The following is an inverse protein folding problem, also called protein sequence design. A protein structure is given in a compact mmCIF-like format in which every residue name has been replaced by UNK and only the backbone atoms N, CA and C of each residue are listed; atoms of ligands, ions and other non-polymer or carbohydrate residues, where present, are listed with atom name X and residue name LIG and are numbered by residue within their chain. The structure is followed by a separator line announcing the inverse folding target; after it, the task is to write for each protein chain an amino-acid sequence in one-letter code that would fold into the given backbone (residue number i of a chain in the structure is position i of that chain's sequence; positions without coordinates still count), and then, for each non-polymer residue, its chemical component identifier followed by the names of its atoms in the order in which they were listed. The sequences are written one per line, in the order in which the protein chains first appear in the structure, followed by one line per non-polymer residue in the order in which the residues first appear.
data_IF_717116481964
#
_entry.id   IF_717116481964
#
_cell.length_a   1.000
_cell.length_b   1.000
_cell.length_c   1.000
_cell.angle_alpha   90.00
_cell.angle_beta   90.00
_cell.angle_gamma   90.00
#
_symmetry.space_group_name_H-M   'P 1'
#
loop_
_entity.id
_entity.type
_entity.pdbx_description
1 polymer ?
#
# COMPACT_ATOMS: atom_id res chain seq x y z
N UNK A 1 15.82 32.37 -20.62
CA UNK A 1 14.55 33.20 -20.03
C UNK A 1 13.92 32.28 -18.68
N UNK A 2 13.72 31.20 -19.17
CA UNK A 2 13.37 30.00 -18.75
C UNK A 2 14.06 29.28 -18.03
N UNK A 3 15.54 29.22 -17.57
CA UNK A 3 16.55 28.55 -17.10
C UNK A 3 16.32 29.36 -15.96
N UNK A 4 16.18 30.91 -15.71
CA UNK A 4 16.47 31.55 -14.66
C UNK A 4 15.06 31.43 -13.64
N UNK A 5 14.07 31.41 -14.19
CA UNK A 5 13.12 31.40 -13.33
C UNK A 5 12.86 29.73 -13.05
N UNK A 6 13.40 29.04 -13.38
CA UNK A 6 13.11 27.42 -12.56
C UNK A 6 14.03 27.41 -11.19
N UNK A 7 15.53 28.20 -11.49
CA UNK A 7 16.27 28.42 -10.63
C UNK A 7 15.85 29.45 -9.31
N UNK A 8 14.91 30.56 -9.58
CA UNK A 8 14.00 31.24 -8.10
C UNK A 8 13.40 30.13 -7.96
N UNK A 9 12.36 29.15 -8.31
CA UNK A 9 11.77 28.71 -7.78
C UNK A 9 12.15 27.49 -6.97
N UNK A 10 13.28 26.85 -7.45
CA UNK A 10 13.96 26.17 -6.51
C UNK A 10 14.62 26.55 -5.12
N UNK A 11 14.58 27.59 -5.23
CA UNK A 11 15.61 28.19 -4.02
C UNK A 11 13.90 28.73 -3.13
N UNK A 12 12.78 29.12 -3.49
CA UNK A 12 12.23 29.25 -2.50
C UNK A 12 11.34 28.11 -1.79
N UNK A 13 11.61 26.65 -2.61
CA UNK A 13 11.10 25.56 -2.05
C UNK A 13 12.02 25.29 -1.38
N UNK A 14 12.85 25.06 -1.18
CA UNK A 14 14.54 24.83 -0.32
C UNK A 14 14.53 25.94 1.26
N UNK A 15 13.83 27.57 0.69
CA UNK A 15 14.05 28.15 1.89
C UNK A 15 12.59 28.00 2.90
N UNK A 16 11.41 27.71 2.47
CA UNK A 16 10.11 27.27 2.78
C UNK A 16 10.69 25.67 3.22
N UNK A 17 11.17 25.24 2.75
CA UNK A 17 11.51 23.37 3.92
C UNK A 17 12.59 23.64 4.68
N UNK A 18 13.77 24.48 4.60
CA UNK A 18 13.96 25.02 5.86
C UNK A 18 13.52 25.27 6.75
N UNK A 19 12.76 26.35 7.01
CA UNK A 19 11.86 27.34 7.90
C UNK A 19 10.54 26.03 8.90
N UNK A 20 10.36 25.17 7.67
CA UNK A 20 9.60 23.87 7.86
C UNK A 20 10.23 23.32 9.09
N UNK A 21 11.53 22.53 8.36
CA UNK A 21 12.23 21.61 9.65
C UNK A 21 12.63 22.31 10.64
N UNK A 22 13.51 23.65 10.75
CA UNK A 22 13.39 24.71 11.95
C UNK A 22 12.17 24.52 12.88
N UNK A 23 11.14 24.64 12.49
CA UNK A 23 10.12 24.84 13.20
C UNK A 23 9.90 23.31 14.28
N UNK A 24 9.80 22.26 13.29
CA UNK A 24 9.50 20.84 13.81
C UNK A 24 10.46 19.90 14.88
N UNK A 25 11.91 21.22 15.06
CA UNK A 25 12.54 20.40 16.16
C UNK A 25 13.22 21.59 17.19
N UNK A 26 11.95 22.40 17.42
CA UNK A 26 12.31 23.35 18.41
C UNK A 26 11.32 22.68 19.70
N UNK A 27 10.28 21.77 19.21
CA UNK A 27 9.33 21.34 20.50
C UNK A 27 9.23 19.98 21.02
N UNK A 28 10.77 19.37 20.86
CA UNK A 28 10.91 18.09 21.76
C UNK A 28 12.25 18.39 22.56
N UNK A 29 12.05 19.54 23.67
CA UNK A 29 12.67 19.40 24.90
C UNK A 29 12.10 20.28 26.03
N UNK A 30 10.73 19.50 26.26
CA UNK A 30 10.19 19.88 27.66
C UNK A 30 9.22 18.68 28.21
N UNK A 31 9.44 17.84 28.75
CA UNK A 31 8.84 17.72 30.42
C UNK A 31 9.05 16.20 30.58
N UNK A 32 9.73 16.14 31.41
CA UNK A 32 10.16 15.00 32.04
C UNK A 32 8.90 15.06 33.63
N UNK A 33 8.30 14.51 33.77
CA UNK A 33 7.53 13.94 34.56
C UNK A 33 6.43 13.37 34.48
N UNK A 34 6.19 12.18 34.98
CA UNK A 34 5.69 11.14 35.86
C UNK A 34 3.95 11.30 34.98
N UNK A 35 3.58 9.90 34.36
CA UNK A 35 2.44 9.14 34.25
C UNK A 35 2.69 8.23 33.89
N UNK A 36 2.15 6.69 34.82
CA UNK A 36 2.38 5.41 35.11
C UNK A 36 1.51 4.56 33.39
N UNK A 37 2.57 4.18 32.55
CA UNK A 37 1.72 3.57 31.45
C UNK A 37 1.60 2.16 31.85
N UNK A 38 0.41 1.85 32.39
CA UNK A 38 -0.35 0.71 32.17
C UNK A 38 0.17 -0.13 30.74
N UNK A 39 0.58 -1.19 30.97
CA UNK A 39 0.90 -2.44 29.52
C UNK A 39 -0.36 -2.68 29.59
N UNK A 40 -1.33 -2.38 29.02
CA UNK A 40 -2.54 -2.77 28.84
C UNK A 40 -1.75 -3.78 27.55
N UNK A 41 -2.22 -5.10 27.31
CA UNK A 41 -1.69 -6.04 26.06
C UNK A 41 -2.71 -5.18 25.02
N UNK A 42 -2.01 -5.10 24.20
CA UNK A 42 -2.65 -4.61 23.06
C UNK A 42 -3.46 -5.97 22.23
N UNK A 43 -4.55 -6.00 22.86
CA UNK A 43 -6.09 -6.98 22.14
C UNK A 43 -5.31 -7.57 20.58
N UNK A 44 -5.27 -8.34 20.85
CA UNK A 44 -4.14 -9.56 19.57
C UNK A 44 -5.89 -9.90 19.06
N UNK A 45 -5.70 -8.91 17.48
CA UNK A 45 -6.92 -9.06 16.72
C UNK A 45 -6.98 -10.59 16.31
N UNK A 46 -8.36 -10.88 16.15
CA UNK A 46 -8.65 -12.08 16.14
C UNK A 46 -8.02 -12.27 13.94
N UNK A 47 -8.06 -13.76 13.78
CA UNK A 47 -7.70 -14.00 12.58
C UNK A 47 -9.09 -13.21 11.45
N UNK A 48 -10.37 -13.66 12.07
CA UNK A 48 -11.41 -13.19 11.13
C UNK A 48 -11.72 -11.80 11.64
N UNK A 49 -11.34 -10.88 12.45
CA UNK A 49 -11.38 -9.13 12.03
C UNK A 49 -10.30 -8.84 11.75
N UNK A 50 -9.24 -9.70 11.83
CA UNK A 50 -8.25 -8.96 10.72
C UNK A 50 -8.35 -9.12 9.08
N UNK A 51 -8.99 -10.56 8.83
CA UNK A 51 -9.42 -11.13 7.61
C UNK A 51 -10.65 -9.71 7.04
N UNK A 52 -11.59 -9.76 8.36
CA UNK A 52 -12.32 -8.80 7.99
C UNK A 52 -12.23 -7.39 7.00
N UNK A 53 -11.10 -6.94 8.22
CA UNK A 53 -10.40 -5.48 8.00
C UNK A 53 -9.86 -5.55 6.78
N UNK A 54 -9.28 -6.71 5.75
CA UNK A 54 -8.67 -6.90 4.88
C UNK A 54 -10.07 -6.60 3.81
N UNK A 55 -11.23 -7.35 3.79
CA UNK A 55 -12.19 -7.35 2.73
C UNK A 55 -12.66 -6.22 2.63
N UNK A 56 -12.65 -5.07 4.17
CA UNK A 56 -13.61 -3.76 3.88
C UNK A 56 -12.03 -2.93 3.43
N UNK A 57 -11.34 -3.42 3.47
CA UNK A 57 -9.79 -2.34 2.23
C UNK A 57 -10.59 -2.26 0.94
N UNK A 58 -10.46 -4.07 0.42
CA UNK A 58 -10.60 -4.30 -0.98
C UNK A 58 -11.86 -3.74 -1.39
N UNK A 59 -13.42 -3.67 -0.65
CA UNK A 59 -14.69 -3.61 -0.68
C UNK A 59 -14.40 -1.58 -0.84
N UNK A 60 -13.89 -1.30 -0.29
CA UNK A 60 -13.58 0.21 -0.63
C UNK A 60 -13.30 0.75 -1.60
N UNK A 61 -11.70 0.41 -1.65
CA UNK A 61 -11.31 0.08 -3.43
C UNK A 61 -11.94 0.31 -4.45
N UNK A 62 -12.98 -1.31 -4.27
CA UNK A 62 -13.52 -1.46 -5.37
C UNK A 62 -14.97 -0.38 -5.34
N UNK A 63 -15.28 -0.13 -4.61
CA UNK A 63 -16.39 1.08 -5.06
C UNK A 63 -16.11 2.71 -5.45
N UNK A 64 -14.11 2.25 -4.57
CA UNK A 64 -13.89 3.85 -4.69
C UNK A 64 -13.27 4.42 -6.70
N UNK A 65 -13.55 2.75 -6.73
CA UNK A 65 -13.04 2.65 -8.85
C UNK A 65 -14.36 3.11 -9.06
N UNK A 66 -15.49 2.24 -8.81
CA UNK A 66 -17.27 2.50 -9.53
C UNK A 66 -17.41 4.12 -9.30
N UNK A 67 -16.88 4.49 -8.78
CA UNK A 67 -17.21 6.24 -8.62
C UNK A 67 -16.43 7.48 -9.43
N UNK A 68 -15.05 6.90 -10.27
CA UNK A 68 -14.35 7.48 -11.23
C UNK A 68 -15.11 7.27 -12.09
N UNK A 69 -15.66 7.74 -13.14
CA UNK A 69 -16.10 7.37 -14.73
C UNK A 69 -14.91 7.85 -15.78
N UNK A 70 -13.88 8.71 -14.87
CA UNK A 70 -12.84 8.77 -16.09
C UNK A 70 -11.81 7.60 -16.05
N UNK A 71 -12.05 7.12 -15.23
CA UNK A 71 -10.99 5.33 -14.87
C UNK A 71 -11.34 4.70 -16.13
N UNK A 72 -9.81 4.36 -16.84
CA UNK A 72 -10.23 2.74 -17.78
C UNK A 72 -10.53 1.93 -17.31
N UNK A 73 -11.86 1.21 -17.90
CA UNK A 73 -12.11 -0.17 -17.52
C UNK A 73 -11.37 -1.14 -17.54
N UNK A 74 -10.04 -1.07 -18.78
CA UNK A 74 -9.16 -2.18 -18.17
C UNK A 74 -8.38 -2.08 -17.75
N UNK A 75 -8.18 -1.08 -16.47
CA UNK A 75 -7.41 -0.87 -16.01
C UNK A 75 -8.33 -1.36 -14.50
N UNK A 76 -9.61 -0.90 -14.64
CA UNK A 76 -10.66 -1.50 -13.28
C UNK A 76 -10.52 -2.76 -13.01
N UNK A 77 -10.55 -3.54 -14.35
CA UNK A 77 -10.56 -5.37 -14.55
C UNK A 77 -9.15 -5.74 -14.32
N UNK A 78 -8.04 -5.15 -14.26
CA UNK A 78 -6.84 -5.67 -13.96
C UNK A 78 -6.69 -5.56 -12.07
N UNK A 79 -7.56 -4.56 -12.01
CA UNK A 79 -7.12 -4.27 -10.39
C UNK A 79 -8.35 -4.98 -9.63
N UNK A 80 -9.52 -5.54 -10.11
CA UNK A 80 -10.80 -6.70 -9.90
C UNK A 80 -9.96 -7.59 -9.88
N UNK A 81 -9.08 -8.28 -10.85
CA UNK A 81 -8.25 -9.45 -11.01
C UNK A 81 -7.48 -9.41 -9.44
N UNK A 82 -6.82 -8.47 -8.85
CA UNK A 82 -6.26 -8.29 -7.74
C UNK A 82 -7.08 -9.03 -7.16
N UNK A 83 -7.62 -7.91 -6.55
CA UNK A 83 -8.80 -8.06 -5.51
C UNK A 83 -9.22 -9.99 -5.49
N UNK A 84 -9.55 -10.06 -6.43
CA UNK A 84 -10.20 -11.27 -6.72
C UNK A 84 -9.03 -12.59 -5.98
N UNK A 85 -8.08 -12.40 -6.54
CA UNK A 85 -6.71 -13.20 -6.19
C UNK A 85 -6.60 -12.91 -4.28
N UNK A 86 -6.73 -11.97 -4.32
CA UNK A 86 -6.26 -11.55 -2.72
C UNK A 86 -7.52 -12.20 -1.64
N UNK A 87 -9.12 -12.22 -2.22
CA UNK A 87 -9.96 -13.15 -2.15
C UNK A 87 -9.47 -14.32 -1.58
N UNK A 88 -9.31 -14.85 -2.56
CA UNK A 88 -9.19 -16.68 -2.26
C UNK A 88 -7.78 -16.81 -1.72
N UNK A 89 -6.54 -16.16 -1.60
CA UNK A 89 -5.46 -16.31 -0.87
C UNK A 89 -5.05 -16.27 0.37
N UNK A 90 -5.48 -14.96 0.80
CA UNK A 90 -5.55 -14.44 1.82
C UNK A 90 -6.04 -15.21 2.83
N UNK A 91 -6.97 -15.94 3.04
CA UNK A 91 -7.97 -16.68 3.95
C UNK A 91 -7.29 -18.15 4.07
N UNK A 92 -6.73 -18.70 2.85
CA UNK A 92 -6.19 -19.91 2.62
C UNK A 92 -4.57 -19.97 3.31
N UNK A 93 -3.99 -18.75 3.54
CA UNK A 93 -2.57 -18.48 3.81
C UNK A 93 -2.86 -18.27 5.67
N UNK A 94 -3.31 -17.21 5.90
CA UNK A 94 -4.31 -17.21 7.46
C UNK A 94 -4.52 -18.84 7.63
N UNK A 95 -5.11 -19.55 7.29
CA UNK A 95 -5.25 -21.05 8.12
C UNK A 95 -4.35 -21.79 7.82
N UNK A 96 -2.97 -21.73 6.49
CA UNK A 96 -2.39 -22.82 6.66
C UNK A 96 -1.22 -22.88 7.23
N UNK A 97 -0.98 -21.17 6.56
CA UNK A 97 0.59 -20.55 7.11
C UNK A 97 0.77 -19.15 7.88
N UNK A 98 0.12 -19.19 9.01
CA UNK A 98 -0.25 -17.67 9.92
C UNK A 98 0.63 -17.36 10.28
N UNK A 99 2.26 -18.26 10.40
CA UNK A 99 3.28 -17.18 10.58
C UNK A 99 4.59 -17.17 9.39
N UNK A 100 4.08 -17.64 8.46
CA UNK A 100 4.90 -17.10 7.33
C UNK A 100 5.27 -15.43 6.78
N UNK A 101 6.01 -15.13 6.60
CA UNK A 101 6.28 -14.03 6.18
C UNK A 101 5.39 -13.82 5.08
N UNK A 102 5.52 -14.65 3.79
CA UNK A 102 4.20 -14.44 2.68
C UNK A 102 2.74 -14.33 3.65
N UNK A 103 2.11 -14.59 4.52
CA UNK A 103 1.14 -14.57 5.21
C UNK A 103 1.35 -12.70 5.63
N UNK A 104 2.16 -12.47 6.28
CA UNK A 104 2.20 -11.34 6.29
C UNK A 104 2.59 -10.10 5.27
N UNK A 105 2.98 -10.31 4.18
CA UNK A 105 2.77 -9.35 3.05
C UNK A 105 1.71 -9.47 2.25
N UNK A 106 0.99 -10.70 2.29
CA UNK A 106 -0.84 -11.01 1.64
C UNK A 106 -1.48 -10.10 2.31
N UNK A 107 -1.25 -10.03 3.12
CA UNK A 107 -2.57 -9.88 4.30
C UNK A 107 -1.87 -7.98 4.51
N UNK A 108 -0.77 -7.27 4.48
CA UNK A 108 -0.43 -5.97 4.06
C UNK A 108 -0.98 -5.31 2.56
N UNK A 109 -0.79 -6.06 1.75
CA UNK A 109 -1.32 -5.89 0.22
C UNK A 109 -3.06 -5.38 0.40
N UNK A 110 -3.23 -6.43 0.63
CA UNK A 110 -4.86 -6.70 0.73
C UNK A 110 -5.52 -5.09 1.30
N UNK A 111 -5.07 -5.23 2.60
CA UNK A 111 -5.08 -3.90 3.87
C UNK A 111 -4.68 -2.77 3.24
N UNK A 112 -3.86 -2.29 3.06
CA UNK A 112 -3.32 -1.54 2.69
C UNK A 112 -2.54 -0.41 1.46
N UNK A 113 -2.05 -1.69 0.63
CA UNK A 113 -1.01 -0.93 -0.62
C UNK A 113 -1.85 -0.99 -1.79
N UNK A 114 -2.81 -2.17 -2.02
CA UNK A 114 -3.27 -1.65 -3.37
C UNK A 114 -4.28 -0.43 -3.24
N UNK A 115 -5.08 -0.60 -1.94
CA UNK A 115 -6.11 0.51 -1.82
C UNK A 115 -5.64 1.92 -1.55
N UNK A 116 -3.77 2.12 -1.27
CA UNK A 116 -3.39 3.60 -1.15
C UNK A 116 -2.54 3.45 -2.70
N UNK A 117 -2.14 3.00 -3.25
CA UNK A 117 -1.74 3.21 -4.41
C UNK A 117 -2.48 3.21 -5.41
N UNK A 118 -3.79 3.02 -5.29
CA UNK A 118 -4.76 3.59 -6.55
C UNK A 118 -5.40 4.73 -6.23
N UNK A 119 -5.81 4.58 -4.66
CA UNK A 119 -6.02 6.20 -3.94
C UNK A 119 -5.10 7.46 -4.36
N UNK A 120 -4.20 7.50 -4.59
CA UNK A 120 -2.58 8.33 -4.23
C UNK A 120 -2.64 8.59 -6.40
N UNK A 121 -3.11 7.64 -7.21
CA UNK A 121 -3.06 7.89 -8.76
C UNK A 121 -4.71 8.66 -8.76
N UNK A 122 -5.82 8.38 -8.16
CA UNK A 122 -6.92 8.60 -8.08
C UNK A 122 -7.07 10.49 -7.43
N UNK A 123 -5.69 10.36 -6.72
CA UNK A 123 -6.24 11.62 -6.07
C UNK A 123 -5.51 12.85 -6.77
N UNK A 124 -4.39 12.51 -7.97
CA UNK A 124 -3.95 13.18 -8.80
C UNK A 124 -5.20 14.05 -9.76
N UNK A 125 -4.91 15.12 -10.13
CA UNK A 125 -5.08 15.48 -11.14
C UNK A 125 -5.04 15.07 -12.25
N UNK A 126 -6.65 15.15 -13.47
CA UNK A 126 -6.32 14.43 -15.04
C UNK A 126 -4.92 14.49 -15.38
N UNK A 127 -4.17 15.87 -15.55
CA UNK A 127 -3.40 16.26 -16.21
C UNK A 127 -2.08 15.17 -15.50
N UNK A 128 -1.72 15.36 -14.33
CA UNK A 128 -1.04 14.27 -13.64
C UNK A 128 -1.16 12.82 -14.15
N UNK A 129 -2.56 12.35 -13.89
CA UNK A 129 -3.25 10.91 -13.82
C UNK A 129 -2.35 10.58 -15.62
N UNK A 130 -2.78 11.42 -16.54
CA UNK A 130 -2.46 11.26 -17.98
C UNK A 130 -0.43 10.95 -17.60
N UNK A 131 -0.12 12.04 -17.10
CA UNK A 131 1.55 11.85 -17.61
C UNK A 131 1.80 10.62 -16.49
N UNK A 132 1.19 10.29 -15.40
CA UNK A 132 2.03 9.12 -15.03
C UNK A 132 0.95 7.80 -14.81
N UNK A 133 0.26 7.59 -16.48
CA UNK A 133 -0.35 6.48 -16.56
C UNK A 133 0.17 5.07 -16.87
N UNK A 134 1.70 5.79 -17.53
CA UNK A 134 2.45 4.15 -17.44
C UNK A 134 3.00 4.13 -16.33
N UNK A 135 3.34 4.43 -15.30
CA UNK A 135 3.85 4.21 -14.43
C UNK A 135 2.85 3.15 -13.38
N UNK A 136 1.76 4.05 -13.22
CA UNK A 136 0.75 3.57 -12.40
C UNK A 136 0.74 1.99 -13.12
N UNK A 137 -0.15 2.11 -14.87
CA UNK A 137 -0.10 0.53 -15.46
C UNK A 137 0.86 0.00 -14.52
N UNK A 138 1.91 -0.03 -15.00
CA UNK A 138 3.03 -0.70 -14.46
C UNK A 138 3.26 -1.35 -12.63
N UNK A 139 2.64 -0.30 -12.56
CA UNK A 139 2.90 -0.74 -10.67
C UNK A 139 1.63 -1.37 -10.45
N UNK A 140 0.57 -1.78 -11.30
CA UNK A 140 -0.75 -2.53 -11.11
C UNK A 140 -0.42 -3.51 -12.00
N UNK A 141 0.59 -4.31 -12.96
CA UNK A 141 0.41 -5.05 -13.67
C UNK A 141 1.62 -5.93 -12.71
N UNK A 142 2.58 -5.35 -12.38
CA UNK A 142 3.21 -6.08 -11.02
C UNK A 142 2.42 -6.53 -9.92
N UNK A 143 1.76 -5.94 -9.57
CA UNK A 143 0.92 -6.39 -8.31
C UNK A 143 0.10 -7.60 -8.47
N UNK A 144 -0.56 -7.90 -9.87
CA UNK A 144 -1.54 -8.77 -10.53
C UNK A 144 -0.02 -10.01 -10.91
N UNK A 145 0.59 -9.22 -11.26
CA UNK A 145 1.84 -11.13 -11.44
C UNK A 145 2.31 -11.28 -10.51
N UNK A 146 2.80 -10.77 -8.99
CA UNK A 146 3.22 -11.41 -7.97
C UNK A 146 1.76 -11.83 -7.14
N UNK A 147 0.54 -11.54 -7.22
CA UNK A 147 -0.84 -11.91 -6.70
C UNK A 147 -1.03 -13.29 -6.67
N UNK A 148 -1.12 -13.49 -8.53
CA UNK A 148 -1.48 -14.66 -9.49
C UNK A 148 0.23 -15.64 -8.66
N UNK A 149 1.81 -14.94 -8.83
CA UNK A 149 2.31 -15.82 -8.07
C UNK A 149 2.34 -16.51 -7.20
N UNK A 150 1.76 -15.28 -5.86
CA UNK A 150 1.69 -15.76 -4.39
C UNK A 150 -0.07 -17.26 -4.55
N UNK A 151 -0.57 -16.73 -5.17
CA UNK A 151 -1.82 -18.00 -5.84
C UNK A 151 -1.37 -18.99 -5.85
N UNK A 152 -0.48 -19.43 -7.29
CA UNK A 152 0.05 -20.57 -7.84
C UNK A 152 1.02 -21.31 -6.76
N UNK A 153 1.83 -20.49 -5.88
CA UNK A 153 2.54 -21.41 -4.93
C UNK A 153 2.07 -21.55 -3.65
N UNK A 154 0.84 -21.63 -3.36
CA UNK A 154 0.06 -21.32 -1.96
C UNK A 154 -1.03 -22.82 -2.84
N UNK A 155 -1.51 -22.69 -3.98
CA UNK A 155 -2.26 -23.96 -4.33
C UNK A 155 -1.04 -24.91 -4.97
N UNK A 156 -0.19 -24.35 -4.99
CA UNK A 156 0.55 -26.34 -5.36
C UNK A 156 1.47 -26.51 -4.39
N UNK A 157 1.32 -26.11 -3.13
CA UNK A 157 1.76 -25.65 -1.58
C UNK A 157 3.48 -25.43 -2.02
N UNK A 158 3.90 -24.84 -2.83
CA UNK A 158 5.28 -24.80 -3.05
C UNK A 158 6.09 -23.95 -1.78
N UNK A 159 6.12 -24.06 -0.68
CA UNK A 159 6.48 -23.58 0.55
C UNK A 159 7.60 -23.05 0.55
N UNK A 160 8.51 -23.95 -0.03
CA UNK A 160 10.11 -23.32 -0.56
C UNK A 160 10.74 -22.09 -1.44
N UNK A 161 8.83 -21.63 -1.94
CA UNK A 161 9.06 -20.26 -2.68
C UNK A 161 8.60 -19.18 -1.36
N UNK A 162 8.02 -19.62 -0.39
CA UNK A 162 7.66 -18.48 0.25
C UNK A 162 8.54 -17.51 0.66
N UNK A 163 9.53 -17.80 1.22
CA UNK A 163 10.88 -16.77 1.53
C UNK A 163 10.96 -16.02 0.46
N UNK A 164 11.47 -16.55 -0.56
CA UNK A 164 11.70 -15.50 -1.70
C UNK A 164 10.28 -14.84 -2.50
N UNK A 165 9.32 -14.92 -2.23
CA UNK A 165 8.21 -14.51 -2.54
C UNK A 165 8.17 -12.97 -1.55
N UNK A 166 8.15 -13.62 -0.07
CA UNK A 166 7.87 -12.62 0.67
C UNK A 166 9.02 -11.37 1.16
N UNK A 167 10.25 -11.70 0.58
CA UNK A 167 11.24 -10.95 -0.32
C UNK A 167 11.22 -9.42 -0.85
N UNK A 168 10.82 -10.22 -2.11
CA UNK A 168 10.41 -9.91 -3.04
C UNK A 168 9.06 -8.74 -3.16
N UNK A 169 8.40 -8.98 -2.26
CA UNK A 169 6.97 -8.54 -1.89
C UNK A 169 7.25 -7.39 -0.84
N UNK A 170 8.14 -7.50 0.26
CA UNK A 170 8.58 -6.63 0.94
C UNK A 170 9.38 -5.99 0.54
N UNK A 171 10.52 -5.85 -0.67
CA UNK A 171 11.57 -5.22 -1.02
C UNK A 171 10.99 -4.22 -2.83
N UNK A 172 9.55 -4.82 -3.15
CA UNK A 172 9.41 -3.87 -4.35
C UNK A 172 8.07 -3.02 -3.45
N UNK A 173 7.41 -3.24 -2.01
CA UNK A 173 6.49 -2.46 -1.83
C UNK A 173 6.45 -1.97 -0.33
N UNK A 174 7.74 -1.90 0.09
CA UNK A 174 8.04 -1.51 1.62
C UNK A 174 7.09 -0.32 1.45
#
# INVERSE_FOLDING_TARGET
MTMIIATAIFLIAIIVFAIYMKKNKANDSASKHSASSSFAPKAEISPDQEYKTILDSLLKLNIMLRKDHGFPLEMTGEIEAIIDDLMVITPSMMERYPGETLTYEIKKIGREHLYKTVKEYLDLSSDSRKNQFDMFKKTIESLHEVSNRSRDIVEKNETAEFKTMANFLAGKFS
#
